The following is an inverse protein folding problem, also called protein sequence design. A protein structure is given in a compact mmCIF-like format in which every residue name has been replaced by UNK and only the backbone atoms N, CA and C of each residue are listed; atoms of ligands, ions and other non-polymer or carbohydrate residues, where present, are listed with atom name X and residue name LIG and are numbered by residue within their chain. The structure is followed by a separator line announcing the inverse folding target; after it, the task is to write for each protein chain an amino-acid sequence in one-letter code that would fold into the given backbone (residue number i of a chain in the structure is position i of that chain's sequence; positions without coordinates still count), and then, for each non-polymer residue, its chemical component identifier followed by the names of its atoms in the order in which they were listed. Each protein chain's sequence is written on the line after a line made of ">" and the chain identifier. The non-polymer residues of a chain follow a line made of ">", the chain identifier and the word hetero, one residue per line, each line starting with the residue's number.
data_IF_284627669595
#
_entry.id   IF_284627669595
#
_cell.length_a   1.000
_cell.length_b   1.000
_cell.length_c   1.000
_cell.angle_alpha   90.00
_cell.angle_beta   90.00
_cell.angle_gamma   90.00
#
_symmetry.space_group_name_H-M   'P 1'
#
loop_
_entity.id
_entity.type
_entity.pdbx_description
1 polymer ?
#
# COMPACT_ATOMS: atom_id res chain seq x y z
N UNK A 1 8.00 -55.02 10.08
CA UNK A 1 8.07 -53.98 9.30
C UNK A 1 6.77 -52.92 9.24
N UNK A 2 7.24 -52.02 10.08
CA UNK A 2 5.25 -51.30 11.13
C UNK A 2 6.26 -49.60 10.12
N UNK A 3 7.85 -49.45 9.45
CA UNK A 3 8.30 -48.26 9.57
C UNK A 3 8.49 -47.36 8.00
N UNK A 4 8.01 -48.44 7.03
CA UNK A 4 7.71 -47.92 5.85
C UNK A 4 6.70 -47.26 5.39
N UNK A 5 5.95 -47.10 5.99
CA UNK A 5 4.69 -45.98 5.68
C UNK A 5 4.69 -44.53 6.39
N UNK A 6 5.56 -44.55 7.38
CA UNK A 6 6.00 -43.12 7.64
C UNK A 6 6.95 -42.83 6.98
N UNK A 7 8.13 -43.51 6.52
CA UNK A 7 9.02 -42.74 5.65
C UNK A 7 8.41 -42.12 4.20
N UNK A 8 6.93 -42.62 3.72
CA UNK A 8 6.80 -42.16 2.43
C UNK A 8 5.42 -40.84 2.63
N UNK A 9 5.01 -41.25 4.34
CA UNK A 9 3.58 -39.91 4.16
C UNK A 9 4.36 -38.93 4.40
N UNK A 10 5.61 -38.72 4.94
CA UNK A 10 6.69 -37.79 5.45
C UNK A 10 6.48 -37.05 4.21
N UNK A 11 7.17 -37.35 3.41
CA UNK A 11 7.58 -36.37 2.22
C UNK A 11 6.38 -35.42 1.62
N UNK A 12 4.95 -36.24 1.53
CA UNK A 12 3.88 -35.97 0.79
C UNK A 12 3.47 -34.65 1.86
N UNK A 13 3.70 -35.33 3.13
CA UNK A 13 3.02 -33.81 4.52
C UNK A 13 3.83 -32.64 4.14
N UNK A 14 5.39 -32.89 4.07
CA UNK A 14 5.91 -31.51 3.95
C UNK A 14 5.90 -30.79 2.38
N UNK A 15 5.69 -31.29 1.48
CA UNK A 15 5.00 -30.77 0.31
C UNK A 15 3.90 -30.15 -0.09
N UNK A 16 2.76 -30.45 0.88
CA UNK A 16 1.65 -30.36 1.07
C UNK A 16 1.66 -29.02 1.63
N UNK A 17 2.64 -28.69 2.64
CA UNK A 17 2.47 -27.76 3.97
C UNK A 17 3.37 -26.71 3.16
N UNK A 18 4.11 -26.88 2.47
CA UNK A 18 4.96 -25.97 1.32
C UNK A 18 4.44 -25.51 0.68
N UNK A 19 2.77 -25.69 -0.13
CA UNK A 19 1.94 -25.23 -0.67
C UNK A 19 1.42 -24.18 -0.37
N UNK A 20 0.58 -24.25 1.21
CA UNK A 20 -0.13 -23.69 1.79
C UNK A 20 0.47 -22.33 2.45
N UNK A 21 1.82 -22.34 2.97
CA UNK A 21 3.01 -22.22 3.21
C UNK A 21 3.29 -20.48 2.37
N UNK A 22 3.42 -21.11 0.86
CA UNK A 22 3.62 -20.36 -0.31
C UNK A 22 1.87 -19.39 -0.71
N UNK A 23 0.87 -19.72 -0.58
CA UNK A 23 -0.84 -19.07 -0.15
C UNK A 23 -0.63 -18.14 0.43
N UNK A 24 -0.13 -18.66 1.88
CA UNK A 24 -0.14 -17.73 2.87
C UNK A 24 1.00 -16.49 2.94
N UNK A 25 2.18 -16.72 2.54
CA UNK A 25 2.68 -15.48 2.46
C UNK A 25 2.08 -14.45 1.30
N UNK A 26 1.09 -14.48 1.03
CA UNK A 26 0.43 -13.69 0.21
C UNK A 26 -0.64 -12.67 0.78
N UNK A 27 -0.68 -13.00 2.18
CA UNK A 27 -1.35 -12.28 2.98
C UNK A 27 -0.12 -11.29 3.85
N UNK A 28 1.26 -11.02 2.81
CA UNK A 28 1.39 -9.47 3.33
C UNK A 28 0.43 -8.53 3.16
N UNK A 29 0.18 -8.70 4.60
CA UNK A 29 -0.32 -7.37 5.51
C UNK A 29 -0.34 -5.91 4.69
N UNK A 30 -1.36 -5.84 4.52
CA UNK A 30 -1.78 -4.59 4.35
C UNK A 30 -2.38 -4.27 5.27
N UNK A 31 -2.14 -4.50 6.88
CA UNK A 31 -2.64 -3.72 8.35
C UNK A 31 -1.77 -2.21 7.20
N UNK A 32 -2.60 -1.12 6.81
CA UNK A 32 -2.12 -0.09 6.98
C UNK A 32 -3.46 -0.07 7.84
N UNK A 33 -3.20 0.50 9.15
CA UNK A 33 -3.71 0.68 10.38
C UNK A 33 -5.09 2.41 9.31
N UNK A 34 -5.67 1.57 10.55
CA UNK A 34 -6.71 2.89 11.08
C UNK A 34 -6.01 4.06 11.28
N UNK A 35 -5.45 4.83 10.23
CA UNK A 35 -4.68 5.69 10.99
C UNK A 35 -5.33 6.97 9.73
N UNK A 36 -6.37 7.71 10.00
CA UNK A 36 -6.81 8.65 9.26
C UNK A 36 -6.59 9.31 7.72
N UNK A 37 -6.97 8.24 6.95
CA UNK A 37 -5.86 8.44 5.47
C UNK A 37 -4.85 9.14 5.28
N UNK A 38 -3.78 9.35 5.71
CA UNK A 38 -2.71 9.97 5.58
C UNK A 38 -1.95 9.65 4.32
N UNK A 39 -1.78 10.52 2.81
CA UNK A 39 -1.88 10.41 1.36
C UNK A 39 -0.37 11.36 1.37
N UNK A 40 0.43 10.77 0.63
CA UNK A 40 1.20 12.18 0.17
C UNK A 40 0.79 13.05 -0.85
N UNK A 41 0.88 14.02 -0.92
CA UNK A 41 0.27 14.78 -1.74
C UNK A 41 1.38 15.71 -2.29
N UNK A 42 0.82 15.98 -4.11
CA UNK A 42 1.89 15.98 -4.99
C UNK A 42 1.56 17.21 -5.95
N UNK A 43 2.55 17.63 -6.15
CA UNK A 43 2.26 19.14 -7.24
C UNK A 43 2.93 18.97 -8.92
N UNK A 44 2.52 19.54 -10.10
CA UNK A 44 3.09 19.08 -11.21
C UNK A 44 4.14 20.46 -10.98
N UNK A 45 5.49 20.46 -11.36
CA UNK A 45 6.14 20.96 -11.20
C UNK A 45 7.71 20.40 -12.15
N UNK A 46 8.23 21.11 -13.06
CA UNK A 46 9.66 20.99 -13.66
C UNK A 46 9.46 19.52 -14.69
N UNK A 47 8.07 19.64 -14.97
CA UNK A 47 7.75 18.27 -16.07
C UNK A 47 7.26 17.19 -15.03
N UNK A 48 7.61 17.28 -13.90
CA UNK A 48 6.78 16.56 -12.81
C UNK A 48 6.10 16.50 -11.78
N UNK A 49 5.42 15.18 -11.20
CA UNK A 49 4.60 15.11 -9.86
C UNK A 49 5.68 15.03 -8.84
N UNK A 50 6.00 16.24 -7.97
CA UNK A 50 6.43 16.22 -7.15
C UNK A 50 5.83 16.34 -5.83
N UNK A 51 5.87 15.37 -4.81
CA UNK A 51 5.76 15.34 -3.46
C UNK A 51 6.19 16.17 -2.85
N UNK A 52 5.05 17.37 -2.32
CA UNK A 52 5.41 18.55 -2.17
C UNK A 52 4.74 18.66 -0.25
N UNK A 53 3.75 17.63 -0.10
CA UNK A 53 3.39 17.62 1.59
C UNK A 53 2.86 16.03 1.91
N UNK A 54 2.28 16.26 3.17
CA UNK A 54 1.79 15.01 3.40
C UNK A 54 0.23 15.45 3.48
N UNK A 55 -0.74 15.16 3.22
CA UNK A 55 -2.56 15.58 2.88
C UNK A 55 -3.41 14.05 3.87
N UNK A 56 -4.57 14.38 3.97
CA UNK A 56 -5.63 13.49 3.75
C UNK A 56 -6.42 13.41 3.03
N UNK A 57 -7.56 12.07 3.35
CA UNK A 57 -8.39 11.66 1.66
C UNK A 57 -9.53 11.92 3.00
N UNK A 58 -9.38 12.49 4.32
CA UNK A 58 -11.05 12.92 4.76
C UNK A 58 -11.24 14.06 4.52
N UNK A 59 -12.41 14.41 4.14
CA UNK A 59 -13.10 15.64 4.16
C UNK A 59 -12.85 17.01 4.55
N UNK A 60 -12.00 17.97 4.16
CA UNK A 60 -11.86 18.92 5.26
C UNK A 60 -11.16 20.70 4.56
N UNK A 61 -9.94 20.86 5.19
CA UNK A 61 -9.81 21.98 4.15
C UNK A 61 -9.27 21.52 3.13
N UNK A 62 -8.54 22.17 1.95
CA UNK A 62 -7.70 21.48 1.49
C UNK A 62 -6.16 21.62 1.42
N UNK A 63 -5.56 20.80 0.98
CA UNK A 63 -4.41 20.45 1.20
C UNK A 63 -3.57 21.55 0.18
N UNK A 64 -3.28 22.87 0.48
CA UNK A 64 -2.75 23.69 -0.53
C UNK A 64 -0.98 23.40 -0.16
N UNK A 65 -0.37 23.98 -0.99
CA UNK A 65 1.39 24.06 -1.00
C UNK A 65 1.40 25.56 -1.52
N UNK A 66 1.88 26.53 -1.08
CA UNK A 66 1.36 28.26 -1.68
C UNK A 66 0.32 28.91 -2.67
N UNK A 67 0.38 28.45 -3.70
CA UNK A 67 -0.92 29.08 -4.64
C UNK A 67 -1.68 27.80 -5.13
N UNK A 68 -0.79 26.62 -4.70
CA UNK A 68 -1.63 25.36 -5.33
C UNK A 68 -1.92 23.75 -4.55
N UNK A 69 -2.88 23.37 -4.72
CA UNK A 69 -3.34 21.94 -4.92
C UNK A 69 -2.70 21.15 -4.75
N UNK A 70 -2.66 20.21 -3.80
CA UNK A 70 -2.01 19.34 -3.35
C UNK A 70 -3.04 17.93 -4.02
N UNK A 71 -2.36 16.91 -4.86
CA UNK A 71 -3.38 15.56 -5.60
C UNK A 71 -2.69 14.47 -5.26
N UNK A 72 -3.46 13.64 -5.56
CA UNK A 72 -3.03 11.99 -5.86
C UNK A 72 -1.70 12.20 -6.90
N UNK A 73 -0.98 10.96 -6.92
CA UNK A 73 0.07 10.88 -8.43
C UNK A 73 -0.67 9.92 -9.10
N UNK A 74 -1.04 9.85 -10.57
CA UNK A 74 -1.09 8.89 -11.56
C UNK A 74 -0.34 7.98 -11.60
N UNK A 75 1.29 9.10 -12.39
CA UNK A 75 2.32 8.71 -12.94
C UNK A 75 3.37 10.00 -12.87
N UNK A 76 4.38 9.86 -13.38
CA UNK A 76 5.35 10.56 -12.68
C UNK A 76 5.18 12.04 -13.86
N UNK A 77 4.56 12.04 -14.77
CA UNK A 77 3.92 13.06 -15.49
C UNK A 77 2.72 13.81 -15.24
N UNK A 78 1.87 13.00 -14.38
CA UNK A 78 0.87 13.42 -14.55
C UNK A 78 0.20 13.24 -13.17
N UNK A 79 -0.73 14.24 -12.80
CA UNK A 79 -1.45 14.46 -11.15
C UNK A 79 -2.23 14.45 -11.19
N UNK A 80 -3.00 13.55 -10.82
CA UNK A 80 -4.30 13.03 -10.16
C UNK A 80 -5.39 14.38 -10.41
N UNK A 81 -6.79 14.29 -10.30
CA UNK A 81 -7.93 15.22 -10.41
C UNK A 81 -8.24 15.37 -9.07
N UNK A 82 -8.43 14.37 -8.27
CA UNK A 82 -8.80 14.46 -6.54
C UNK A 82 -8.16 15.29 -6.21
N UNK A 83 -8.61 16.00 -5.05
CA UNK A 83 -7.75 17.13 -4.54
C UNK A 83 -8.17 17.01 -3.07
N UNK A 84 -6.59 16.29 -2.47
CA UNK A 84 -6.46 16.00 -1.12
C UNK A 84 -6.87 17.00 -0.40
N UNK A 85 -7.00 17.10 1.23
CA UNK A 85 -7.43 17.87 2.59
C UNK A 85 -6.05 18.07 3.16
N UNK A 86 -6.22 18.68 4.00
CA UNK A 86 -5.25 19.35 5.12
C UNK A 86 -5.22 18.10 6.02
N UNK A 87 -4.05 17.91 6.34
CA UNK A 87 -4.08 16.93 7.46
C UNK A 87 -4.07 17.97 9.00
N UNK A 88 -5.53 17.59 9.60
CA UNK A 88 -5.63 18.40 11.28
C UNK A 88 -5.79 17.21 12.30
N UNK A 89 -4.62 17.34 13.07
CA UNK A 89 -4.55 16.17 14.21
C UNK A 89 -5.38 16.54 15.06
#
# INVERSE_FOLDING_TARGET
>A
MKTKFLKLGLPLAVFMLAIVFAFASNSTSKAQDTSLALVPGYIFQDGKCQQVATCSTVPGPLCMVGTKIARNKINETQCGLEQLYHWSN
#
